data_IF_550615035894
#
_entry.id   IF_550615035894
#
_cell.length_a   1.000
_cell.length_b   1.000
_cell.length_c   1.000
_cell.angle_alpha   90.00
_cell.angle_beta   90.00
_cell.angle_gamma   90.00
#
_symmetry.space_group_name_H-M   'P 1'
#
loop_
_entity.id
_entity.type
_entity.pdbx_description
1 polymer ?
#
# COMPACT_ATOMS: atom_id res chain seq x y z
N UNK A 1 -16.33 9.27 18.11
CA UNK A 1 -14.76 8.80 18.67
C UNK A 1 -13.95 8.25 17.67
N UNK A 2 -13.90 7.43 17.05
CA UNK A 2 -13.16 7.34 16.01
C UNK A 2 -12.61 8.47 14.97
N UNK A 3 -13.42 9.58 14.45
CA UNK A 3 -13.12 10.34 13.52
C UNK A 3 -12.52 11.38 14.65
N UNK A 4 -12.79 12.05 15.86
CA UNK A 4 -12.13 12.87 16.58
C UNK A 4 -10.70 12.86 17.13
N UNK A 5 -10.66 11.09 17.19
CA UNK A 5 -9.20 11.11 17.16
C UNK A 5 -8.24 10.96 16.09
N UNK A 6 -8.89 10.45 15.16
CA UNK A 6 -8.16 10.80 13.31
C UNK A 6 -8.22 12.18 13.76
N UNK A 7 -9.02 13.12 13.58
CA UNK A 7 -8.71 15.04 12.95
C UNK A 7 -8.00 15.06 14.37
N UNK A 8 -7.71 14.35 15.47
CA UNK A 8 -6.52 14.90 16.73
C UNK A 8 -5.05 14.61 16.00
N UNK A 9 -5.40 13.74 15.32
CA UNK A 9 -3.93 12.57 15.08
C UNK A 9 -3.84 13.02 13.38
N UNK A 10 -4.10 13.76 12.79
CA UNK A 10 -3.54 14.02 11.23
C UNK A 10 -3.85 12.27 10.83
N UNK A 11 -5.15 12.35 10.57
CA UNK A 11 -5.60 10.88 10.23
C UNK A 11 -4.77 10.03 10.78
N UNK A 12 -5.06 9.90 11.99
CA UNK A 12 -4.10 8.55 12.48
C UNK A 12 -2.42 8.49 12.37
N UNK A 13 -1.95 9.48 11.05
CA UNK A 13 -0.47 9.30 11.14
C UNK A 13 0.20 9.48 12.05
N UNK A 14 -0.05 10.32 13.57
CA UNK A 14 1.02 10.64 14.33
C UNK A 14 1.10 9.63 14.97
N UNK A 15 0.27 8.06 14.88
CA UNK A 15 0.12 6.81 15.65
C UNK A 15 1.39 6.01 15.01
N UNK A 16 1.98 6.53 13.85
CA UNK A 16 2.70 5.57 12.98
C UNK A 16 4.25 5.20 13.44
N UNK A 17 4.66 6.58 14.50
CA UNK A 17 6.18 6.76 15.02
C UNK A 17 5.85 6.14 16.86
N UNK A 18 4.79 5.79 16.81
CA UNK A 18 4.46 5.02 18.35
C UNK A 18 5.93 4.02 18.86
N UNK A 19 6.17 3.36 18.25
CA UNK A 19 7.28 2.26 18.31
C UNK A 19 8.32 3.16 19.07
N UNK A 20 8.90 4.61 18.25
CA UNK A 20 10.36 5.06 18.75
C UNK A 20 9.66 5.92 20.30
N UNK A 21 8.46 6.01 20.15
CA UNK A 21 8.37 7.03 21.28
C UNK A 21 7.65 5.94 22.90
N UNK A 22 7.57 4.82 22.52
CA UNK A 22 7.03 3.91 23.69
C UNK A 22 7.98 2.54 23.69
N UNK A 23 9.24 2.26 22.89
CA UNK A 23 10.16 2.12 23.09
C UNK A 23 9.13 0.05 23.33
N UNK A 24 8.56 -0.42 22.30
CA UNK A 24 7.71 -0.85 21.75
C UNK A 24 8.04 -2.44 21.82
N UNK A 25 9.01 -3.21 23.00
CA UNK A 25 9.16 -5.34 22.69
C UNK A 25 8.07 -5.80 23.13
N UNK A 26 7.05 -5.33 22.66
CA UNK A 26 5.15 -5.92 23.11
C UNK A 26 5.23 -6.79 22.43
N UNK A 27 4.65 -7.91 23.09
CA UNK A 27 4.41 -9.36 22.78
C UNK A 27 2.38 -9.15 22.47
N UNK A 28 1.79 -7.82 23.14
CA UNK A 28 0.20 -8.49 23.40
C UNK A 28 0.39 -6.87 23.12
N UNK A 29 -1.27 -6.66 22.21
CA UNK A 29 -1.89 -4.86 21.89
C UNK A 29 -2.04 -4.67 23.45
N UNK A 30 -2.65 -5.06 24.29
CA UNK A 30 -3.39 -4.58 25.39
C UNK A 30 -2.02 -4.05 26.03
N UNK A 31 -0.81 -4.65 26.43
CA UNK A 31 -0.08 -3.71 26.87
C UNK A 31 0.20 -2.63 26.44
N UNK A 32 0.53 -2.32 25.25
CA UNK A 32 0.62 -0.90 24.25
C UNK A 32 -0.53 -0.07 24.84
N UNK A 33 -2.02 -0.55 24.92
CA UNK A 33 -2.67 0.23 24.93
C UNK A 33 -2.36 1.21 26.86
N UNK A 34 -2.62 0.02 27.79
CA UNK A 34 -2.15 0.31 29.04
C UNK A 34 -0.69 1.33 29.49
N UNK A 35 0.48 1.52 28.55
CA UNK A 35 1.43 2.10 28.06
C UNK A 35 0.85 3.23 27.90
N UNK A 36 0.53 3.63 26.88
CA UNK A 36 -0.26 4.78 26.44
C UNK A 36 -1.14 5.13 27.37
N UNK A 37 -2.11 4.58 28.47
CA UNK A 37 -3.20 5.06 29.31
C UNK A 37 -2.34 5.26 30.31
N UNK A 38 -0.88 5.32 30.78
CA UNK A 38 0.75 5.42 31.41
C UNK A 38 1.17 6.92 31.11
N UNK A 39 0.86 7.34 29.46
CA UNK A 39 1.49 8.56 29.24
C UNK A 39 1.40 9.57 29.99
N UNK A 40 2.50 10.19 30.18
CA UNK A 40 2.63 11.80 31.02
C UNK A 40 1.66 12.78 30.01
N UNK A 41 0.84 13.29 30.31
CA UNK A 41 0.31 14.14 30.04
C UNK A 41 0.19 15.05 28.80
N UNK A 42 1.62 15.74 29.16
CA UNK A 42 2.63 16.31 27.97
C UNK A 42 2.86 15.44 26.87
N UNK A 43 3.23 14.29 27.26
CA UNK A 43 3.84 13.26 26.25
C UNK A 43 2.33 12.88 25.50
N UNK A 44 1.47 12.40 26.04
CA UNK A 44 0.50 12.40 25.35
C UNK A 44 -0.21 13.52 24.56
N UNK A 45 -0.51 14.47 24.69
CA UNK A 45 -0.64 15.77 23.50
C UNK A 45 0.40 15.86 22.73
N UNK A 46 1.91 15.76 23.06
CA UNK A 46 2.45 15.88 21.74
C UNK A 46 2.68 14.85 20.89
N UNK A 47 2.30 13.75 21.68
CA UNK A 47 1.91 12.62 21.17
C UNK A 47 0.63 12.45 19.91
N UNK A 48 -0.85 13.21 20.38
CA UNK A 48 -1.52 12.96 19.58
C UNK A 48 -1.49 14.37 18.69
N UNK A 49 -0.74 15.37 18.81
CA UNK A 49 -1.00 16.74 18.11
C UNK A 49 0.14 16.81 17.14
N UNK A 50 1.36 15.90 17.27
CA UNK A 50 2.85 15.86 16.65
C UNK A 50 2.79 17.39 16.51
N UNK A 51 3.58 17.79 15.34
CA UNK A 51 4.20 19.15 15.21
C UNK A 51 3.15 20.73 15.13
N UNK A 52 1.83 19.76 15.31
CA UNK A 52 0.88 21.33 15.90
C UNK A 52 0.91 21.99 16.72
N UNK A 53 1.19 21.34 17.87
CA UNK A 53 1.60 21.69 19.34
C UNK A 53 1.80 22.86 19.65
N UNK A 54 2.69 23.57 18.26
CA UNK A 54 3.24 24.59 18.59
C UNK A 54 2.48 25.82 17.43
N UNK A 55 1.62 25.08 16.93
CA UNK A 55 0.14 26.16 16.42
C UNK A 55 -0.80 26.51 17.01
N UNK A 56 -1.73 27.42 16.73
CA UNK A 56 -2.83 28.05 17.06
C UNK A 56 -4.24 26.58 17.42
N UNK A 57 -4.36 26.81 18.53
CA UNK A 57 -5.07 25.24 19.06
C UNK A 57 -6.34 25.94 18.50
N UNK A 58 -7.11 25.03 17.74
CA UNK A 58 -8.63 25.00 17.49
C UNK A 58 -9.77 24.51 18.52
N UNK A 59 -11.07 24.77 18.19
CA UNK A 59 -11.96 24.53 19.32
C UNK A 59 -11.71 23.25 19.84
N UNK A 60 -11.24 22.18 19.18
CA UNK A 60 -11.29 20.45 19.61
C UNK A 60 -9.45 20.56 20.35
N UNK A 61 -8.63 20.66 20.16
CA UNK A 61 -7.52 20.87 20.71
C UNK A 61 -7.52 21.77 22.10
N UNK A 62 -8.43 23.02 21.82
CA UNK A 62 -8.66 23.35 23.58
C UNK A 62 -9.51 22.69 24.54
N UNK A 63 -10.54 21.75 23.99
CA UNK A 63 -11.31 20.46 25.16
C UNK A 63 -9.92 19.45 25.30
N UNK A 64 -8.98 18.76 24.66
CA UNK A 64 -7.64 18.46 24.46
C UNK A 64 -6.99 18.78 26.06
N UNK A 65 -6.35 19.83 25.69
CA UNK A 65 -5.66 20.63 26.38
C UNK A 65 -6.47 20.98 27.66
N UNK A 66 -7.47 21.45 28.17
CA UNK A 66 -8.13 21.22 29.34
C UNK A 66 -8.19 20.16 29.91
N UNK A 67 -8.24 18.75 29.15
CA UNK A 67 -8.85 17.90 30.36
C UNK A 67 -8.03 16.88 29.49
N UNK A 68 -6.82 17.04 29.49
CA UNK A 68 -5.97 15.38 28.69
C UNK A 68 -6.04 14.31 29.29
N UNK A 69 -6.14 13.54 30.61
CA UNK A 69 -6.41 12.55 31.25
C UNK A 69 -7.41 11.73 30.55
N UNK A 70 -8.89 13.02 30.52
CA UNK A 70 -10.12 12.43 29.72
C UNK A 70 -9.71 11.78 28.32
N UNK A 71 -9.32 12.07 27.78
CA UNK A 71 -9.16 11.94 25.95
C UNK A 71 -8.49 11.01 25.74
N UNK A 72 -7.20 10.53 27.11
CA UNK A 72 -6.28 9.98 26.78
C UNK A 72 -6.98 8.22 27.47
N UNK A 73 -7.80 8.26 28.06
CA UNK A 73 -8.68 7.41 28.80
C UNK A 73 -9.20 6.66 27.70
N UNK A 74 -10.16 8.17 27.19
CA UNK A 74 -11.69 7.62 25.86
C UNK A 74 -10.55 7.10 24.95
N UNK A 75 -9.63 7.22 24.20
CA UNK A 75 -8.05 6.94 23.25
C UNK A 75 -8.39 5.36 23.41
N UNK A 76 -7.50 5.11 24.74
CA UNK A 76 -7.84 3.07 25.48
C UNK A 76 -8.68 2.94 25.52
N UNK A 77 -9.82 3.56 25.63
CA UNK A 77 -11.04 2.48 25.83
C UNK A 77 -11.64 1.99 24.23
N UNK A 78 -11.40 3.16 23.10
CA UNK A 78 -11.51 2.87 22.19
C UNK A 78 -10.66 1.88 21.44
N UNK A 79 -9.28 2.00 21.74
CA UNK A 79 -8.67 0.81 21.12
C UNK A 79 -8.52 -0.39 21.78
N UNK A 80 -9.34 -0.22 22.58
CA UNK A 80 -9.75 -1.51 23.78
C UNK A 80 -10.76 -2.44 23.03
N UNK A 81 -11.94 -1.33 23.18
CA UNK A 81 -13.28 -2.18 22.06
C UNK A 81 -13.24 -2.29 20.99
N UNK A 82 -12.53 -1.44 19.98
CA UNK A 82 -11.48 -1.74 18.57
C UNK A 82 -10.99 -2.95 18.65
N UNK A 83 -9.75 -3.33 19.82
CA UNK A 83 -8.99 -4.47 19.08
C UNK A 83 -10.04 -5.88 19.79
N UNK A 84 -10.50 -5.93 20.55
CA UNK A 84 -11.57 -6.76 21.08
C UNK A 84 -12.45 -7.52 19.95
N UNK A 85 -13.28 -5.90 19.59
CA UNK A 85 -14.37 -6.12 18.71
C UNK A 85 -14.15 -6.66 17.55
N UNK A 86 -12.53 -6.28 17.00
CA UNK A 86 -12.07 -6.65 15.66
C UNK A 86 -11.11 -7.41 14.92
N UNK A 87 -10.40 -7.24 16.29
CA UNK A 87 -8.53 -7.83 15.26
C UNK A 87 -8.10 -9.00 16.37
N UNK A 88 -8.56 -8.88 18.01
CA UNK A 88 -8.61 -10.13 18.92
C UNK A 88 -8.44 -11.68 18.21
N UNK A 89 -9.75 -11.80 17.70
CA UNK A 89 -10.22 -13.06 16.85
C UNK A 89 -9.31 -13.20 16.17
N UNK A 90 -8.96 -12.33 14.77
CA UNK A 90 -8.12 -12.78 13.99
C UNK A 90 -6.68 -12.78 14.17
N UNK A 91 -6.10 -12.29 14.93
CA UNK A 91 -5.01 -12.39 15.32
C UNK A 91 -4.82 -13.77 15.82
N UNK A 92 -5.79 -14.14 17.13
CA UNK A 92 -5.61 -15.60 17.72
C UNK A 92 -5.61 -16.40 16.73
N UNK A 93 -5.94 -16.44 15.23
CA UNK A 93 -6.50 -17.17 14.26
C UNK A 93 -5.17 -17.58 13.31
N UNK A 94 -4.60 -16.27 12.94
CA UNK A 94 -3.46 -15.88 12.24
C UNK A 94 -2.35 -16.73 12.70
N UNK A 95 -2.56 -16.14 14.19
CA UNK A 95 -0.68 -15.92 14.70
C UNK A 95 -0.71 -17.56 14.47
N UNK A 96 -1.10 -18.80 14.66
CA UNK A 96 -0.22 -19.44 15.09
C UNK A 96 0.03 -20.12 13.67
N UNK A 97 -0.44 -19.71 12.60
CA UNK A 97 0.53 -19.75 11.06
C UNK A 97 1.28 -19.10 10.70
N UNK A 98 1.52 -18.04 11.18
CA UNK A 98 2.81 -17.18 11.29
C UNK A 98 3.90 -17.93 11.80
N UNK A 99 3.73 -17.98 13.53
CA UNK A 99 4.71 -18.97 14.05
C UNK A 99 5.20 -19.86 13.60
N UNK A 100 4.01 -20.80 12.65
CA UNK A 100 4.71 -22.22 11.77
C UNK A 100 5.34 -21.64 10.89
N UNK A 101 4.99 -21.20 10.37
CA UNK A 101 5.95 -20.04 9.10
C UNK A 101 7.30 -20.13 9.20
N UNK A 102 7.64 -19.00 10.05
CA UNK A 102 9.12 -18.56 10.98
C UNK A 102 9.42 -19.97 11.30
N UNK A 103 9.00 -21.49 11.89
CA UNK A 103 9.74 -22.48 12.29
C UNK A 103 10.00 -23.31 10.75
N UNK A 104 8.97 -23.36 10.20
CA UNK A 104 9.30 -23.90 8.54
C UNK A 104 10.43 -23.38 7.94
N UNK A 105 10.56 -21.79 7.40
CA UNK A 105 11.42 -21.38 7.13
C UNK A 105 12.84 -21.38 7.80
N UNK A 106 13.13 -21.35 9.30
CA UNK A 106 14.59 -21.50 10.17
C UNK A 106 14.89 -22.88 9.68
N UNK A 107 14.02 -23.87 9.71
CA UNK A 107 14.33 -25.54 8.87
C UNK A 107 14.54 -25.42 7.94
N UNK A 108 14.23 -24.74 6.91
CA UNK A 108 14.60 -25.02 5.47
C UNK A 108 15.71 -24.21 5.11
N UNK A 109 16.19 -22.76 6.04
CA UNK A 109 17.79 -22.09 6.22
C UNK A 109 18.48 -22.78 6.53
N UNK A 110 17.97 -24.22 7.72
CA UNK A 110 19.50 -24.39 8.00
C UNK A 110 19.89 -26.02 7.41
N UNK A 111 18.75 -25.94 6.08
CA UNK A 111 19.07 -27.36 5.29
C UNK A 111 19.99 -26.90 3.97
N UNK A 112 19.15 -25.61 3.61
CA UNK A 112 19.87 -24.82 2.62
C UNK A 112 19.57 -23.47 2.33
N UNK A 113 20.25 -22.52 2.88
CA UNK A 113 19.70 -21.29 3.04
C UNK A 113 19.79 -20.40 1.66
N UNK A 114 19.75 -20.78 0.68
CA UNK A 114 19.63 -20.32 -0.78
C UNK A 114 18.46 -20.26 -1.42
N UNK A 115 18.26 -21.77 -1.28
CA UNK A 115 16.99 -22.33 -1.89
C UNK A 115 15.70 -21.88 -0.82
N UNK A 116 15.97 -22.03 0.42
CA UNK A 116 15.06 -21.36 1.58
C UNK A 116 14.45 -19.88 1.25
N UNK A 117 15.57 -18.95 0.95
CA UNK A 117 15.65 -17.42 0.90
C UNK A 117 14.42 -17.15 -0.99
N UNK A 118 15.45 -18.46 -1.56
CA UNK A 118 14.97 -18.10 -2.83
C UNK A 118 13.36 -18.39 -3.18
N UNK A 119 12.71 -19.36 -2.10
CA UNK A 119 11.14 -19.56 -2.05
C UNK A 119 10.67 -18.53 -1.29
N UNK A 120 11.01 -17.38 -0.90
CA UNK A 120 10.42 -17.06 -0.03
C UNK A 120 9.37 -15.74 -0.97
N UNK A 121 9.82 -15.85 -2.09
CA UNK A 121 9.07 -14.83 -3.57
C UNK A 121 10.16 -15.18 -4.43
N UNK A 122 9.27 -15.22 -5.61
CA UNK A 122 9.46 -15.36 -6.92
C UNK A 122 10.38 -14.58 -7.50
N UNK A 123 10.35 -13.02 -7.15
CA UNK A 123 10.84 -11.65 -7.25
C UNK A 123 11.79 -11.84 -6.23
N UNK A 124 12.32 -11.97 -5.77
CA UNK A 124 13.33 -12.08 -4.16
C UNK A 124 14.33 -13.02 -4.96
N UNK A 125 15.55 -12.77 -5.59
CA UNK A 125 16.65 -13.48 -5.62
C UNK A 125 17.62 -13.10 -4.85
N UNK A 126 18.55 -14.76 -3.97
CA UNK A 126 19.87 -14.63 -3.47
C UNK A 126 20.87 -15.66 -4.16
N UNK A 127 22.03 -14.89 -4.52
CA UNK A 127 23.19 -15.81 -4.96
C UNK A 127 24.08 -15.59 -4.14
N UNK A 128 25.55 -16.12 -4.75
CA UNK A 128 26.73 -15.90 -3.67
C UNK A 128 27.02 -14.53 -3.68
N UNK A 129 26.79 -13.91 -4.46
CA UNK A 129 27.73 -12.27 -3.98
C UNK A 129 26.57 -11.12 -3.48
N UNK A 130 25.13 -11.60 -4.34
CA UNK A 130 24.21 -10.40 -4.22
C UNK A 130 22.69 -10.69 -3.69
N UNK A 131 22.03 -9.90 -3.42
CA UNK A 131 20.73 -9.86 -3.21
C UNK A 131 19.86 -9.37 -4.12
N UNK A 132 18.79 -9.58 -4.94
CA UNK A 132 18.35 -8.86 -5.46
C UNK A 132 16.55 -8.81 -5.42
N UNK A 133 15.77 -7.82 -6.23
CA UNK A 133 14.16 -7.55 -5.65
C UNK A 133 14.33 -6.61 -7.00
N UNK A 134 13.71 -7.79 -7.37
CA UNK A 134 12.65 -7.50 -8.79
C UNK A 134 11.65 -6.78 -8.55
N UNK A 135 11.97 -5.61 -9.14
CA UNK A 135 10.53 -4.40 -8.89
C UNK A 135 10.08 -3.54 -10.24
N UNK A 136 9.33 -2.72 -9.97
CA UNK A 136 9.61 -1.70 -11.08
C UNK A 136 10.97 -1.28 -11.84
N UNK A 137 11.30 -0.84 -10.48
CA UNK A 137 12.89 -0.91 -10.85
C UNK A 137 13.65 -1.94 -10.34
N UNK A 138 14.87 -2.29 -10.74
CA UNK A 138 15.34 -3.75 -10.10
C UNK A 138 16.48 -3.08 -9.19
N UNK A 139 16.20 -3.77 -7.98
CA UNK A 139 17.15 -3.33 -7.11
C UNK A 139 18.43 -4.44 -6.41
N UNK A 140 19.73 -4.00 -6.43
CA UNK A 140 21.00 -4.88 -6.28
C UNK A 140 21.53 -4.59 -5.13
N UNK A 141 22.10 -5.19 -4.20
CA UNK A 141 23.09 -5.12 -3.58
C UNK A 141 23.51 -6.17 -2.64
N UNK A 142 25.12 -5.98 -2.73
CA UNK A 142 26.00 -6.75 -2.46
C UNK A 142 26.00 -7.40 -1.08
N UNK A 143 26.56 -8.45 -0.37
CA UNK A 143 26.69 -8.55 1.16
C UNK A 143 27.76 -7.80 1.93
N UNK A 144 28.50 -7.10 1.03
CA UNK A 144 29.10 -5.65 2.03
C UNK A 144 28.19 -4.61 2.36
N UNK A 145 26.67 -4.65 1.46
CA UNK A 145 26.42 -3.46 1.41
C UNK A 145 25.14 -3.59 2.92
N UNK A 146 24.88 -4.92 3.29
CA UNK A 146 23.88 -5.02 3.91
C UNK A 146 24.98 -6.05 5.14
N UNK A 147 24.17 -5.35 6.55
CA UNK A 147 24.25 -6.40 8.04
C UNK A 147 23.52 -6.70 8.51
N UNK A 148 22.12 -6.10 7.73
CA UNK A 148 21.35 -7.63 8.65
C UNK A 148 20.03 -8.00 7.01
N UNK A 149 19.30 -8.73 7.22
CA UNK A 149 18.13 -9.40 6.34
C UNK A 149 17.34 -9.89 7.57
N UNK A 150 16.51 -9.47 7.64
CA UNK A 150 15.19 -9.50 8.26
C UNK A 150 13.98 -10.41 8.08
N UNK A 151 13.41 -11.62 7.97
CA UNK A 151 12.29 -12.37 7.04
C UNK A 151 11.24 -11.67 7.99
N UNK A 152 9.95 -11.21 7.68
CA UNK A 152 8.59 -11.23 8.44
C UNK A 152 7.76 -11.86 7.90
N UNK A 153 6.93 -12.70 8.62
CA UNK A 153 5.75 -13.34 8.21
C UNK A 153 4.47 -12.60 8.17
N UNK A 154 4.03 -12.26 7.30
CA UNK A 154 2.50 -11.63 7.18
C UNK A 154 1.50 -12.69 6.43
N UNK A 155 0.48 -12.18 6.06
CA UNK A 155 -0.91 -12.84 5.44
C UNK A 155 -1.84 -11.47 4.96
N UNK A 156 -1.32 -10.34 5.10
CA UNK A 156 -1.85 -9.46 4.46
C UNK A 156 -1.31 -8.94 3.02
N UNK A 157 0.09 -9.47 3.10
CA UNK A 157 1.14 -8.82 1.61
C UNK A 157 1.26 -9.77 0.48
N UNK A 158 0.19 -10.98 0.54
CA UNK A 158 0.17 -11.25 -0.83
C UNK A 158 -1.27 -10.69 -1.61
N UNK A 159 -0.41 -10.67 -3.61
CA UNK A 159 0.51 -11.13 -3.97
C UNK A 159 1.97 -10.74 -3.82
N UNK A 160 1.73 -9.49 -3.01
CA UNK A 160 3.05 -8.93 -3.83
C UNK A 160 4.77 -9.17 -2.58
N UNK A 161 5.57 -8.60 -3.59
CA UNK A 161 6.81 -8.60 -2.55
C UNK A 161 6.72 -7.15 -2.10
N UNK A 162 6.64 -7.53 -0.88
CA UNK A 162 6.70 -6.22 0.13
C UNK A 162 8.31 -6.21 0.62
N UNK A 163 9.20 -5.63 0.77
CA UNK A 163 10.26 -4.92 1.11
C UNK A 163 10.56 -3.47 2.09
N UNK A 164 11.51 -3.92 2.82
CA UNK A 164 11.87 -2.39 3.26
C UNK A 164 13.56 -2.23 2.97
N UNK A 165 13.86 -1.38 2.60
CA UNK A 165 15.25 -1.25 1.89
C UNK A 165 15.99 0.01 2.35
N UNK A 166 16.45 -0.50 3.77
CA UNK A 166 16.59 0.55 4.73
C UNK A 166 18.47 0.30 5.10
N UNK A 167 19.14 0.51 4.35
CA UNK A 167 20.73 0.06 4.30
C UNK A 167 21.24 0.50 5.39
N UNK A 168 22.49 -0.10 6.38
CA UNK A 168 22.40 -1.79 5.97
C UNK A 168 21.64 -2.74 6.58
N UNK A 169 20.05 -2.29 7.04
CA UNK A 169 19.51 -3.44 7.02
C UNK A 169 18.03 -3.70 5.95
N UNK A 170 17.87 -5.08 5.68
CA UNK A 170 16.75 -4.90 4.38
C UNK A 170 16.02 -5.93 5.21
N UNK A 171 14.54 -5.43 5.07
CA UNK A 171 13.36 -6.51 5.63
C UNK A 171 12.91 -6.69 4.43
N UNK A 172 11.92 -8.38 4.48
CA UNK A 172 11.75 -8.71 2.90
C UNK A 172 10.56 -9.78 3.84
N UNK A 173 9.36 -9.35 3.22
CA UNK A 173 7.98 -10.24 3.71
C UNK A 173 7.52 -11.67 3.48
N UNK A 174 7.28 -12.60 4.13
CA UNK A 174 6.75 -13.86 3.30
C UNK A 174 5.59 -13.25 3.71
N UNK A 175 5.19 -14.10 2.77
CA UNK A 175 3.47 -14.42 2.35
C UNK A 175 3.12 -15.58 3.10
N UNK A 176 2.33 -15.43 4.29
CA UNK A 176 1.55 -16.62 5.18
C UNK A 176 0.71 -16.68 5.08
N UNK A 177 -0.22 -17.84 3.87
CA UNK A 177 -1.67 -18.15 3.56
C UNK A 177 -1.98 -18.87 5.01
N UNK A 178 -3.86 -17.86 5.28
CA UNK A 178 -4.46 -18.72 6.16
C UNK A 178 -5.75 -19.40 5.80
N UNK A 179 -5.98 -20.20 6.60
CA UNK A 179 -7.31 -21.08 6.40
C UNK A 179 -8.45 -19.51 6.03
N UNK A 180 -10.01 -20.13 5.38
CA UNK A 180 -10.77 -18.74 4.80
C UNK A 180 -10.47 -17.34 4.76
N UNK A 181 -8.81 -17.35 4.27
CA UNK A 181 -9.36 -16.28 3.78
C UNK A 181 -9.71 -16.18 2.34
N UNK A 182 -11.45 -15.92 2.22
CA UNK A 182 -11.91 -16.05 0.96
C UNK A 182 -11.43 -17.12 0.17
N UNK A 183 -12.20 -18.25 -0.52
CA UNK A 183 -12.22 -18.53 -1.52
C UNK A 183 -13.11 -18.13 -2.62
N UNK A 184 -12.90 -16.70 -2.87
CA UNK A 184 -13.08 -15.68 -3.33
C UNK A 184 -12.61 -16.12 -4.93
N UNK A 185 -13.61 -16.95 -5.77
CA UNK A 185 -13.59 -16.93 -6.96
C UNK A 185 -13.75 -15.36 -7.56
N UNK A 186 -12.89 -14.36 -7.20
CA UNK A 186 -12.97 -13.12 -7.69
C UNK A 186 -12.01 -13.58 -9.05
N UNK A 187 -12.53 -13.02 -9.94
CA UNK A 187 -11.78 -12.81 -11.57
C UNK A 187 -10.78 -12.99 -11.16
N UNK A 188 -9.67 -13.51 -12.18
CA UNK A 188 -7.92 -13.31 -11.35
C UNK A 188 -7.54 -12.12 -11.80
N UNK A 189 -8.48 -11.10 -13.23
CA UNK A 189 -8.31 -10.21 -13.72
C UNK A 189 -9.01 -9.06 -12.90
N UNK A 190 -7.86 -7.38 -12.44
CA UNK A 190 -9.08 -6.91 -11.95
C UNK A 190 -10.03 -6.32 -13.28
N UNK A 191 -10.90 -5.57 -12.29
CA UNK A 191 -12.08 -4.73 -13.60
C UNK A 191 -11.39 -3.77 -14.20
N UNK A 192 -10.65 -2.78 -13.06
CA UNK A 192 -9.96 -1.68 -13.20
C UNK A 192 -8.95 -2.11 -14.34
N UNK A 193 -7.95 -2.82 -14.07
CA UNK A 193 -6.75 -2.85 -14.89
C UNK A 193 -7.47 -3.55 -16.23
N UNK A 194 -8.48 -4.82 -16.85
CA UNK A 194 -9.19 -4.72 -18.00
C UNK A 194 -9.32 -3.69 -18.33
N UNK A 195 -10.13 -2.70 -17.70
CA UNK A 195 -10.75 -1.37 -18.24
C UNK A 195 -9.83 -0.62 -18.93
N UNK A 196 -9.01 -0.25 -18.23
CA UNK A 196 -7.85 0.53 -19.11
C UNK A 196 -7.04 -0.42 -20.19
N UNK A 197 -6.57 -1.23 -19.89
CA UNK A 197 -6.01 -2.26 -20.98
C UNK A 197 -6.92 -2.12 -22.48
N UNK A 198 -8.32 -2.52 -22.42
CA UNK A 198 -9.46 -2.32 -23.60
C UNK A 198 -9.55 -1.02 -23.90
N UNK A 199 -9.26 0.04 -23.39
CA UNK A 199 -9.39 1.46 -23.35
C UNK A 199 -7.91 1.39 -24.26
N UNK A 200 -6.65 1.34 -24.21
CA UNK A 200 -5.34 1.12 -24.67
C UNK A 200 -5.54 0.25 -25.73
N UNK A 201 -6.25 -0.69 -25.72
CA UNK A 201 -6.56 -1.62 -27.10
C UNK A 201 -6.65 -1.30 -28.25
N UNK A 202 -6.69 0.15 -28.77
CA UNK A 202 -6.91 1.03 -30.06
C UNK A 202 -6.24 1.90 -30.26
N UNK A 203 -6.40 1.68 -31.73
CA UNK A 203 -4.99 2.38 -32.70
C UNK A 203 -5.28 4.15 -32.33
N UNK A 204 -6.35 4.15 -32.51
CA UNK A 204 -6.57 5.81 -33.12
C UNK A 204 -6.86 6.36 -31.37
N UNK A 205 -7.29 5.46 -30.19
CA UNK A 205 -6.92 5.83 -28.81
C UNK A 205 -5.86 6.34 -28.33
N UNK A 206 -4.68 5.09 -28.68
CA UNK A 206 -3.04 5.37 -28.75
C UNK A 206 -2.74 6.50 -29.17
N UNK A 207 -3.01 6.83 -30.42
CA UNK A 207 -2.78 8.04 -31.26
C UNK A 207 -3.03 9.50 -30.44
N UNK A 208 -4.51 9.26 -30.32
CA UNK A 208 -5.11 10.74 -29.73
C UNK A 208 -3.99 10.75 -28.10
N UNK A 209 -4.45 9.29 -27.60
CA UNK A 209 -3.41 9.93 -26.29
C UNK A 209 -1.46 10.57 -26.50
N UNK A 210 -1.18 10.16 -27.32
CA UNK A 210 0.15 10.85 -27.96
C UNK A 210 -0.22 11.72 -27.98
N UNK A 211 -0.55 12.59 -28.90
CA UNK A 211 -0.88 13.84 -29.46
C UNK A 211 -1.02 14.51 -27.89
N UNK A 212 -1.83 14.45 -26.90
CA UNK A 212 -2.56 14.95 -25.67
C UNK A 212 -1.48 15.00 -24.55
N UNK A 213 -0.57 13.77 -25.00
CA UNK A 213 0.40 14.27 -23.80
C UNK A 213 1.60 15.40 -24.08
N UNK A 214 1.22 15.90 -25.19
CA UNK A 214 2.53 16.73 -25.37
C UNK A 214 1.49 17.88 -25.21
N UNK A 215 0.65 18.22 -25.34
CA UNK A 215 -0.03 19.43 -25.21
C UNK A 215 -1.59 19.28 -25.09
N UNK A 216 -2.43 20.00 -24.76
CA UNK A 216 -4.00 19.71 -24.29
C UNK A 216 -4.50 20.17 -25.60
N UNK A 217 -5.45 19.41 -26.62
CA UNK A 217 -6.49 19.95 -27.36
C UNK A 217 -7.76 19.79 -27.32
N UNK A 218 -8.53 20.30 -27.77
CA UNK A 218 -9.86 20.54 -27.77
C UNK A 218 -10.05 19.45 -29.19
N UNK A 219 -11.62 18.76 -29.08
CA UNK A 219 -12.35 17.72 -29.94
C UNK A 219 -12.23 18.12 -31.46
N UNK A 220 -12.21 19.82 -31.45
CA UNK A 220 -12.35 20.02 -33.13
C UNK A 220 -10.95 19.85 -33.47
N UNK A 221 -9.92 20.35 -32.77
CA UNK A 221 -8.38 20.31 -33.33
C UNK A 221 -7.45 18.46 -33.17
N UNK A 222 -8.27 17.88 -32.33
CA UNK A 222 -7.93 16.39 -32.93
C UNK A 222 -8.81 15.93 -33.98
N UNK A 223 -10.17 16.09 -34.20
CA UNK A 223 -10.89 15.72 -35.48
C UNK A 223 -9.80 16.37 -36.51
N UNK A 224 -9.39 17.39 -36.69
CA UNK A 224 -9.05 17.97 -37.82
C UNK A 224 -7.32 17.24 -38.08
N UNK A 225 -6.27 17.03 -36.68
CA UNK A 225 -5.35 16.26 -37.23
C UNK A 225 -5.59 14.90 -37.58
N UNK A 226 -6.53 14.16 -37.09
CA UNK A 226 -7.05 12.93 -37.41
C UNK A 226 -7.58 12.49 -38.35
N UNK A 227 -8.19 13.43 -39.14
CA UNK A 227 -9.01 13.31 -40.20
C UNK A 227 -10.30 12.55 -40.19
N UNK A 228 -10.74 12.21 -38.51
CA UNK A 228 -11.59 11.66 -38.11
C UNK A 228 -13.19 12.61 -37.88
N UNK A 229 -14.40 12.30 -38.05
CA UNK A 229 -15.83 13.35 -37.68
C UNK A 229 -15.39 12.96 -36.10
N UNK A 230 -15.92 14.90 -35.57
CA UNK A 230 -16.11 14.82 -34.71
C UNK A 230 -16.60 13.60 -33.25
N UNK A 231 -17.99 12.99 -33.87
CA UNK A 231 -18.71 11.97 -33.15
C UNK A 231 -17.63 11.02 -32.79
N UNK A 232 -16.93 10.50 -33.79
CA UNK A 232 -15.90 9.48 -33.41
C UNK A 232 -14.90 9.45 -32.64
N UNK A 233 -14.31 11.54 -32.38
CA UNK A 233 -13.52 11.46 -31.49
C UNK A 233 -13.99 11.70 -30.25
N UNK A 234 -15.14 12.18 -30.08
CA UNK A 234 -16.13 12.14 -28.85
C UNK A 234 -16.07 11.34 -28.01
N UNK A 235 -16.44 10.01 -29.31
CA UNK A 235 -16.46 8.50 -28.14
C UNK A 235 -15.40 8.34 -27.70
N UNK A 236 -14.21 8.23 -28.65
CA UNK A 236 -13.06 8.02 -28.35
C UNK A 236 -12.63 8.63 -27.05
N UNK A 237 -12.83 10.00 -26.86
CA UNK A 237 -12.36 10.77 -25.92
C UNK A 237 -13.17 10.11 -24.45
N UNK A 238 -14.60 10.00 -24.65
CA UNK A 238 -15.33 9.38 -23.56
C UNK A 238 -14.82 8.04 -22.73
N UNK A 239 -14.78 7.01 -23.90
CA UNK A 239 -13.95 5.61 -23.77
C UNK A 239 -12.46 6.21 -22.77
N UNK A 240 -11.44 6.95 -23.19
CA UNK A 240 -10.70 7.56 -22.36
C UNK A 240 -10.51 8.03 -21.10
N UNK A 241 -11.52 9.06 -20.99
CA UNK A 241 -11.70 9.80 -19.74
C UNK A 241 -12.57 8.97 -18.36
N UNK A 242 -13.03 7.92 -19.17
CA UNK A 242 -13.68 6.22 -18.68
C UNK A 242 -13.26 5.94 -17.96
N UNK A 243 -11.62 5.78 -18.74
CA UNK A 243 -10.56 4.90 -18.04
C UNK A 243 -9.51 5.99 -17.14
N UNK A 244 -10.12 6.96 -16.73
CA UNK A 244 -9.17 8.15 -16.25
C UNK A 244 -7.62 8.53 -16.83
N UNK A 245 -7.47 7.93 -18.12
CA UNK A 245 -6.37 8.18 -19.04
C UNK A 245 -6.20 9.18 -19.22
N UNK A 246 -7.44 10.07 -19.76
CA UNK A 246 -7.43 11.52 -19.59
C UNK A 246 -8.06 12.57 -18.99
N UNK A 247 -7.80 14.38 -18.82
CA UNK A 247 -8.21 14.70 -17.82
C UNK A 247 -9.25 15.92 -19.56
N UNK A 248 -10.42 16.81 -18.74
CA UNK A 248 -11.09 17.35 -19.81
C UNK A 248 -10.87 18.85 -18.55
N UNK A 249 -10.63 20.23 -18.99
CA UNK A 249 -10.63 21.46 -18.48
C UNK A 249 -11.54 22.25 -19.57
N UNK A 250 -12.50 22.66 -19.06
CA UNK A 250 -13.36 23.98 -19.78
C UNK A 250 -12.83 25.39 -19.66
N UNK A 251 -12.56 25.42 -21.09
CA UNK A 251 -12.71 26.92 -21.21
C UNK A 251 -13.46 27.37 -22.50
N UNK A 252 -13.96 28.51 -21.96
CA UNK A 252 -15.37 28.95 -22.74
C UNK A 252 -16.42 27.99 -23.22
N UNK A 253 -16.57 27.79 -24.41
CA UNK A 253 -17.30 27.45 -25.21
C UNK A 253 -16.44 25.49 -25.13
N UNK A 254 -15.22 25.56 -25.03
CA UNK A 254 -14.30 24.40 -25.51
C UNK A 254 -14.11 23.37 -24.51
N UNK A 255 -13.68 21.83 -24.72
CA UNK A 255 -13.24 21.12 -23.67
C UNK A 255 -11.75 20.80 -24.14
N UNK A 256 -10.66 21.42 -23.30
CA UNK A 256 -9.56 20.54 -24.11
C UNK A 256 -9.13 19.20 -22.79
N UNK A 257 -8.52 18.22 -23.64
CA UNK A 257 -8.46 17.59 -22.74
C UNK A 257 -6.59 17.03 -23.37
N UNK A 258 -6.09 16.74 -21.90
CA UNK A 258 -4.60 16.11 -21.86
C UNK A 258 -5.09 14.72 -21.44
N UNK A 259 -3.87 14.06 -21.53
CA UNK A 259 -3.08 13.08 -20.83
C UNK A 259 -2.54 12.53 -19.74
N UNK A 260 -3.46 11.84 -18.31
CA UNK A 260 -3.71 11.80 -17.41
C UNK A 260 -1.95 10.76 -17.52
N UNK A 261 -0.48 11.75 -17.96
CA UNK A 261 0.36 10.88 -17.33
C UNK A 261 0.90 9.86 -16.28
N UNK A 262 0.49 10.42 -15.16
CA UNK A 262 0.67 9.66 -13.77
C UNK A 262 -0.52 8.28 -13.95
N UNK A 263 -1.34 8.19 -14.05
CA UNK A 263 -2.28 6.98 -14.56
C UNK A 263 -1.46 5.96 -15.61
N UNK A 264 -0.85 6.61 -16.30
CA UNK A 264 -0.37 5.45 -16.77
C UNK A 264 0.64 5.23 -16.92
N UNK A 265 1.91 5.88 -15.67
CA UNK A 265 2.82 5.13 -14.95
C UNK A 265 2.18 4.35 -13.88
N UNK A 266 1.20 4.80 -13.38
CA UNK A 266 0.62 3.82 -12.00
C UNK A 266 -0.32 2.34 -13.07
N UNK A 267 -0.35 2.54 -14.69
CA UNK A 267 -0.49 1.36 -15.47
C UNK A 267 0.28 0.47 -15.32
N UNK A 268 1.85 0.64 -15.77
CA UNK A 268 3.25 -0.09 -15.36
C UNK A 268 3.36 -0.98 -14.37
N UNK A 269 2.94 0.09 -12.76
CA UNK A 269 2.84 -0.86 -11.45
C UNK A 269 1.97 -1.54 -11.71
N UNK A 270 0.24 -1.45 -11.84
CA UNK A 270 -0.25 -2.25 -11.81
C UNK A 270 -0.67 -3.53 -12.95
N UNK A 271 0.20 -3.50 -13.92
CA UNK A 271 0.31 -4.45 -14.76
C UNK A 271 1.52 -5.42 -14.25
N UNK A 272 2.40 -4.80 -13.55
CA UNK A 272 3.34 -5.90 -12.98
C UNK A 272 2.48 -6.24 -11.92
N UNK A 273 2.00 -5.40 -10.94
CA UNK A 273 1.36 -6.32 -10.11
C UNK A 273 0.38 -7.45 -10.05
N UNK A 274 -0.35 -7.66 -11.20
CA UNK A 274 -1.39 -7.99 -11.97
C UNK A 274 -0.21 -9.83 -12.49
N UNK A 275 0.94 -9.41 -12.99
CA UNK A 275 1.31 -10.85 -13.11
C UNK A 275 2.86 -11.05 -12.15
N UNK A 276 2.56 -10.21 -11.18
CA UNK A 276 3.17 -10.60 -10.21
C UNK A 276 2.01 -11.37 -8.85
N UNK A 277 1.58 -11.85 -9.06
CA UNK A 277 0.45 -12.77 -8.18
C UNK A 277 1.32 -13.93 -8.32
N UNK A 278 1.37 -14.91 -7.70
CA UNK A 278 1.83 -16.04 -7.50
C UNK A 278 0.81 -16.30 -7.49
N UNK A 279 0.45 -17.97 -8.21
CA UNK A 279 -0.99 -18.59 -8.23
C UNK A 279 -1.14 -19.47 -6.65
N UNK A 280 -1.92 -18.77 -5.86
CA UNK A 280 -2.01 -19.00 -4.52
C UNK A 280 -3.12 -20.40 -4.92
N UNK A 281 -2.82 -22.01 -4.74
CA UNK A 281 -3.63 -22.58 -4.57
C UNK A 281 -3.79 -23.96 -5.83
N UNK A 282 -2.96 -23.71 -6.63
CA UNK A 282 -2.02 -24.82 -6.96
C UNK A 282 -1.10 -25.74 -6.66
N UNK A 283 -1.65 -26.73 -5.97
CA UNK A 283 -0.54 -27.88 -5.69
C UNK A 283 -0.48 -28.28 -6.96
N UNK A 284 1.26 -28.43 -6.77
CA UNK A 284 1.83 -29.12 -7.82
C UNK A 284 1.67 -30.41 -7.46
N UNK A 285 1.01 -31.17 -8.17
CA UNK A 285 0.73 -32.01 -8.71
C UNK A 285 2.20 -33.22 -8.89
N UNK A 286 2.49 -34.05 -8.01
CA UNK A 286 3.64 -34.27 -8.34
C UNK A 286 3.33 -35.57 -7.53
#
# INVERSE_FOLDING_TARGET
>A
MIQLFGELSNGWLNFLDLDDYLLLEEKHVEEAIERLRMLPENQFIAFLLGKRIHTKANVMEQKLLKKPNYYRNQLCDLLYDYHQTYFARELYRMEPWLIKSVYELKKAIEANPYEAMNSIHPRFKLDQKSIRFYKADTWIFTYEEIETLTIYPSSFIAPHLLVGLEVPTIIVYLHVPFPNQAENKQDIVPVDLLSVLAALGDKTRLQLLKQMSEHPFCTQQLSESTGLAKATISKHLKILEKANLITGERHGHFVFYKTNLPKLDQLKVDLNQFFDQPSLGQKEDT
#
